data_IF_596887757393
#
_entry.id   IF_596887757393
#
_cell.length_a   1.000
_cell.length_b   1.000
_cell.length_c   1.000
_cell.angle_alpha   90.00
_cell.angle_beta   90.00
_cell.angle_gamma   90.00
#
_symmetry.space_group_name_H-M   'P 1'
#
loop_
_entity.id
_entity.type
_entity.pdbx_description
1 polymer ?
#
# COMPACT_ATOMS: atom_id res chain seq x y z
N UNK A 1 17.05 -25.45 -46.77
CA UNK A 1 15.45 -25.15 -46.19
C UNK A 1 14.81 -25.82 -45.21
N UNK A 2 14.45 -26.78 -43.94
CA UNK A 2 14.22 -27.57 -43.49
C UNK A 2 14.77 -26.60 -42.06
N UNK A 3 15.84 -26.65 -41.99
CA UNK A 3 16.86 -26.17 -40.88
C UNK A 3 16.52 -25.17 -40.21
N UNK A 4 16.29 -24.14 -41.75
CA UNK A 4 16.30 -22.72 -41.14
C UNK A 4 14.94 -22.22 -40.64
N UNK A 5 13.88 -22.84 -41.50
CA UNK A 5 12.45 -22.86 -41.13
C UNK A 5 12.02 -23.32 -39.47
N UNK A 6 12.99 -24.17 -39.42
CA UNK A 6 12.76 -24.69 -37.72
C UNK A 6 13.54 -23.74 -37.39
N UNK A 7 14.58 -23.37 -37.18
CA UNK A 7 15.65 -22.32 -36.60
C UNK A 7 14.26 -20.70 -36.02
N UNK A 8 14.02 -20.26 -37.56
CA UNK A 8 13.09 -19.49 -36.89
C UNK A 8 12.00 -19.60 -36.91
N UNK A 9 11.12 -20.43 -36.42
CA UNK A 9 9.87 -20.66 -35.53
C UNK A 9 10.65 -20.94 -33.82
N UNK A 10 11.42 -21.27 -33.70
CA UNK A 10 12.03 -21.30 -32.40
C UNK A 10 12.47 -19.91 -32.10
N UNK A 11 12.75 -19.17 -32.73
CA UNK A 11 12.98 -17.56 -32.37
C UNK A 11 11.95 -17.00 -31.76
N UNK A 12 10.70 -17.30 -33.41
CA UNK A 12 9.57 -16.63 -32.74
C UNK A 12 8.40 -17.00 -31.76
N UNK A 13 8.84 -19.07 -31.12
CA UNK A 13 8.12 -19.14 -30.10
C UNK A 13 9.05 -18.16 -28.78
N UNK A 14 10.10 -18.17 -29.03
CA UNK A 14 10.74 -17.38 -27.93
C UNK A 14 10.44 -15.88 -27.52
N UNK A 15 9.70 -15.21 -28.52
CA UNK A 15 9.68 -14.10 -28.59
C UNK A 15 8.52 -13.53 -28.16
N UNK A 16 7.37 -15.01 -28.24
CA UNK A 16 6.25 -14.60 -27.55
C UNK A 16 5.98 -14.83 -25.82
N UNK A 17 7.17 -15.76 -25.64
CA UNK A 17 7.18 -16.26 -24.18
C UNK A 17 8.20 -14.66 -23.45
N UNK A 18 8.76 -13.95 -24.00
CA UNK A 18 8.80 -12.90 -23.69
C UNK A 18 8.04 -11.71 -23.65
N UNK A 19 6.84 -11.58 -24.36
CA UNK A 19 5.74 -10.72 -23.68
C UNK A 19 5.26 -10.58 -22.56
N UNK A 20 5.69 -10.39 -21.53
CA UNK A 20 5.69 -10.11 -20.48
C UNK A 20 4.13 -9.28 -20.30
N UNK A 21 2.55 -9.73 -19.96
CA UNK A 21 1.98 -9.26 -20.06
C UNK A 21 1.71 -7.94 -18.49
N UNK A 22 1.95 -6.37 -19.30
CA UNK A 22 2.04 -5.18 -18.83
C UNK A 22 0.34 -5.11 -17.71
N UNK A 23 0.68 -5.82 -16.61
CA UNK A 23 -0.59 -5.38 -16.00
C UNK A 23 -0.67 -3.71 -15.19
N UNK A 24 -1.47 -3.22 -16.84
CA UNK A 24 -1.82 -1.49 -16.35
C UNK A 24 -2.09 -1.35 -15.22
N UNK A 25 -1.80 -0.92 -14.29
CA UNK A 25 -2.53 -0.35 -13.16
C UNK A 25 -3.90 0.58 -13.34
N UNK A 26 -5.01 -0.18 -12.46
CA UNK A 26 -6.50 0.72 -12.79
C UNK A 26 -6.91 1.40 -11.40
N UNK A 27 -5.83 1.39 -10.31
CA UNK A 27 -6.14 1.92 -9.75
C UNK A 27 -4.93 2.82 -9.07
N UNK A 28 -4.77 4.11 -8.55
CA UNK A 28 -3.72 4.33 -8.06
C UNK A 28 -3.84 5.11 -6.15
N UNK A 29 -3.25 4.60 -5.66
CA UNK A 29 -3.15 5.13 -4.36
C UNK A 29 -2.02 6.08 -3.53
N UNK A 30 -1.73 7.10 -3.41
CA UNK A 30 -0.85 7.68 -2.73
C UNK A 30 -1.22 8.66 -1.24
N UNK A 31 -0.72 8.70 -0.15
CA UNK A 31 -0.62 9.55 0.82
C UNK A 31 0.02 10.85 0.47
N UNK A 32 -0.68 12.12 0.73
CA UNK A 32 0.18 13.44 0.89
C UNK A 32 0.32 13.59 2.41
N UNK A 33 1.45 14.27 2.82
CA UNK A 33 1.54 14.42 3.64
C UNK A 33 1.17 15.91 4.06
N UNK A 34 0.95 16.01 5.57
CA UNK A 34 0.48 17.11 6.43
C UNK A 34 -0.11 18.04 5.40
N UNK A 35 -1.58 17.78 5.08
CA UNK A 35 -2.10 18.58 4.11
C UNK A 35 -3.61 18.48 4.64
N UNK A 36 -4.57 19.04 4.28
CA UNK A 36 -5.93 19.35 4.26
C UNK A 36 -6.69 18.86 3.07
N UNK A 37 -7.91 18.53 3.23
CA UNK A 37 -8.62 17.78 2.11
C UNK A 37 -8.93 19.06 1.24
N UNK A 38 -9.42 20.34 1.81
CA UNK A 38 -9.21 21.37 1.01
C UNK A 38 -7.76 22.07 -0.54
N UNK A 39 -6.87 22.14 0.29
CA UNK A 39 -5.59 21.95 -0.35
C UNK A 39 -5.48 20.67 -1.42
N UNK A 40 -5.74 19.89 -0.88
CA UNK A 40 -5.58 18.55 -2.24
C UNK A 40 -6.83 18.86 -3.54
N UNK A 41 -7.95 19.06 -3.09
CA UNK A 41 -8.84 19.97 -3.79
C UNK A 41 -8.50 20.66 -4.94
N UNK A 42 -7.79 21.24 -4.19
CA UNK A 42 -7.62 22.96 -5.02
C UNK A 42 -6.73 22.72 -6.04
N UNK A 43 -5.59 21.44 -5.37
CA UNK A 43 -4.54 21.60 -6.17
C UNK A 43 -5.03 20.17 -7.41
N UNK A 44 -5.68 19.50 -7.03
CA UNK A 44 -6.50 18.52 -8.30
C UNK A 44 -7.08 19.83 -9.00
N UNK A 45 -8.32 20.33 -9.04
CA UNK A 45 -8.46 21.28 -9.54
C UNK A 45 -7.79 22.21 -10.79
N UNK A 46 -6.86 22.66 -10.34
CA UNK A 46 -5.69 23.44 -10.65
C UNK A 46 -4.90 22.53 -12.11
N UNK A 47 -4.45 20.92 -11.25
CA UNK A 47 -3.49 20.42 -12.65
C UNK A 47 -4.82 19.56 -13.52
N UNK A 48 -5.91 19.16 -12.73
CA UNK A 48 -6.32 18.66 -14.56
C UNK A 48 -7.08 20.02 -15.13
N UNK A 49 -7.71 21.01 -14.39
CA UNK A 49 -8.48 21.84 -15.55
C UNK A 49 -7.09 22.42 -16.51
N UNK A 50 -5.96 22.67 -15.71
CA UNK A 50 -5.02 23.05 -16.88
C UNK A 50 -4.39 21.48 -17.66
N UNK A 51 -5.01 20.82 -17.67
CA UNK A 51 -5.30 19.32 -18.66
C UNK A 51 -6.20 19.31 -19.76
N UNK A 52 -6.99 20.60 -19.74
CA UNK A 52 -8.24 20.38 -20.60
C UNK A 52 -9.54 19.47 -19.73
N UNK A 53 -9.07 18.89 -18.31
CA UNK A 53 -10.32 18.42 -18.04
C UNK A 53 -11.75 19.11 -17.47
N UNK A 54 -12.69 18.87 -17.82
CA UNK A 54 -13.88 19.70 -16.99
C UNK A 54 -14.15 18.83 -15.98
N UNK A 55 -14.86 19.98 -14.37
CA UNK A 55 -15.40 19.13 -13.39
C UNK A 55 -16.43 18.84 -13.88
N UNK A 56 -16.66 17.47 -12.99
CA UNK A 56 -18.17 16.70 -13.36
C UNK A 56 -19.03 17.19 -11.88
N UNK A 57 -18.38 16.95 -10.65
CA UNK A 57 -18.73 16.35 -9.37
C UNK A 57 -18.13 16.94 -8.41
N UNK A 58 -18.03 17.55 -7.47
CA UNK A 58 -17.41 17.93 -6.32
C UNK A 58 -18.14 17.58 -4.52
N UNK A 59 -17.34 16.68 -4.23
CA UNK A 59 -18.25 16.36 -2.99
C UNK A 59 -17.03 16.72 -1.82
N UNK A 60 -17.39 16.82 -0.36
CA UNK A 60 -16.32 17.30 0.75
C UNK A 60 -15.25 16.01 0.49
N UNK A 61 -15.25 14.80 0.06
CA UNK A 61 -14.20 13.65 0.58
C UNK A 61 -13.74 13.35 -1.49
N UNK A 62 -14.32 14.08 -2.26
CA UNK A 62 -14.86 13.30 -3.74
C UNK A 62 -14.51 14.26 -5.05
N UNK A 63 -13.84 14.12 -6.01
CA UNK A 63 -13.74 15.26 -7.52
C UNK A 63 -14.10 13.95 -8.10
N UNK A 64 -14.80 14.30 -9.06
CA UNK A 64 -15.18 13.95 -10.46
C UNK A 64 -14.24 14.88 -11.37
N UNK A 65 -13.74 14.20 -12.59
CA UNK A 65 -13.40 15.28 -13.89
C UNK A 65 -13.34 14.32 -14.52
N UNK A 66 -13.79 14.82 -16.00
CA UNK A 66 -14.20 14.42 -17.04
C UNK A 66 -13.76 15.06 -18.57
N UNK A 67 -13.32 14.09 -19.31
CA UNK A 67 -12.64 14.37 -20.50
C UNK A 67 -13.19 13.87 -21.84
N UNK A 68 -13.99 14.60 -22.58
CA UNK A 68 -13.97 13.42 -23.86
C UNK A 68 -13.44 13.38 -24.92
N UNK A 69 -13.40 12.13 -25.25
CA UNK A 69 -12.39 11.68 -26.09
C UNK A 69 -12.75 11.38 -27.69
N UNK A 70 -12.47 11.84 -29.13
CA UNK A 70 -13.10 11.62 -30.27
C UNK A 70 -13.74 13.12 -30.81
N UNK A 71 -13.09 13.09 -32.07
CA UNK A 71 -13.59 14.15 -33.09
C UNK A 71 -15.18 14.64 -33.53
N UNK A 72 -15.56 13.53 -33.21
CA UNK A 72 -17.08 13.67 -33.67
C UNK A 72 -16.83 12.37 -35.14
N UNK A 73 -16.05 13.27 -36.03
CA UNK A 73 -15.70 12.68 -37.34
C UNK A 73 -15.79 11.02 -37.96
N UNK A 74 -14.94 10.49 -36.98
CA UNK A 74 -14.42 8.92 -37.27
C UNK A 74 -14.43 8.14 -36.17
N UNK A 75 -14.26 8.40 -34.56
CA UNK A 75 -14.40 7.75 -33.00
C UNK A 75 -15.58 8.48 -32.52
N UNK A 76 -16.26 7.47 -32.12
CA UNK A 76 -17.45 7.29 -31.06
C UNK A 76 -16.79 7.83 -29.62
N UNK A 77 -17.49 9.08 -29.27
CA UNK A 77 -17.19 9.98 -28.14
C UNK A 77 -17.36 8.62 -26.94
N UNK A 78 -15.62 9.36 -26.25
CA UNK A 78 -15.24 8.24 -25.65
C UNK A 78 -15.26 9.35 -24.15
N UNK A 79 -16.23 9.42 -23.18
CA UNK A 79 -16.04 10.23 -21.82
C UNK A 79 -15.89 9.56 -21.03
N UNK A 80 -14.32 9.88 -20.67
CA UNK A 80 -13.30 9.65 -19.41
C UNK A 80 -13.68 10.12 -18.24
N UNK A 81 -14.28 9.58 -17.23
CA UNK A 81 -14.32 9.90 -15.80
C UNK A 81 -13.15 9.72 -15.19
N UNK A 82 -12.40 10.91 -14.34
CA UNK A 82 -11.11 10.69 -13.24
C UNK A 82 -11.75 10.58 -12.09
N UNK A 83 -12.19 9.92 -10.93
CA UNK A 83 -12.53 10.08 -9.75
C UNK A 83 -11.35 9.64 -9.07
N UNK A 84 -11.32 11.16 -8.11
CA UNK A 84 -10.52 11.35 -7.06
C UNK A 84 -11.35 11.13 -5.82
N UNK A 85 -11.10 10.06 -4.70
CA UNK A 85 -11.54 10.09 -3.29
C UNK A 85 -10.80 9.99 -2.64
N UNK A 86 -10.68 10.82 -0.97
CA UNK A 86 -9.41 11.56 -0.63
C UNK A 86 -9.95 10.94 1.23
N UNK A 87 -9.18 10.46 1.86
CA UNK A 87 -9.26 9.88 3.63
C UNK A 87 -8.53 10.61 4.42
N UNK A 88 -9.14 11.54 5.13
CA UNK A 88 -8.05 12.13 6.18
C UNK A 88 -8.22 10.96 7.23
N UNK A 89 -6.42 11.18 7.65
CA UNK A 89 -5.91 9.91 8.50
C UNK A 89 -4.87 11.19 8.97
N UNK A 90 -4.71 11.27 10.28
CA UNK A 90 -3.66 11.84 11.38
C UNK A 90 -2.84 12.97 10.81
N UNK A 91 -3.68 14.15 9.59
CA UNK A 91 -3.17 14.96 9.49
C UNK A 91 -2.48 15.25 8.12
N UNK A 92 -2.64 13.48 7.40
CA UNK A 92 -2.46 13.15 6.07
C UNK A 92 -3.99 12.64 4.74
N UNK A 93 -3.91 13.24 3.91
CA UNK A 93 -4.37 12.74 3.16
C UNK A 93 -4.33 11.66 2.18
N UNK A 94 -4.93 10.13 2.26
CA UNK A 94 -4.90 9.41 1.46
C UNK A 94 -6.03 9.52 0.09
N UNK A 95 -4.65 9.31 -0.91
CA UNK A 95 -5.72 9.75 -2.68
C UNK A 95 -5.75 8.61 -3.04
N UNK A 96 -6.81 8.70 -3.40
CA UNK A 96 -7.01 7.22 -4.68
C UNK A 96 -8.16 7.54 -5.38
N UNK A 97 -7.17 6.92 -6.62
CA UNK A 97 -7.30 7.71 -8.04
C UNK A 97 -7.24 6.62 -9.53
N UNK A 98 -8.49 6.42 -9.76
CA UNK A 98 -9.23 5.46 -10.81
C UNK A 98 -10.21 6.58 -11.90
N UNK A 99 -10.16 5.52 -13.40
CA UNK A 99 -10.76 6.19 -14.68
C UNK A 99 -11.56 4.85 -15.02
N UNK A 100 -12.79 6.24 -15.39
CA UNK A 100 -14.27 5.19 -16.19
C UNK A 100 -14.21 5.52 -17.10
N UNK A 101 -14.64 4.84 -18.18
CA UNK A 101 -14.82 5.09 -19.67
C UNK A 101 -16.30 4.37 -20.07
N UNK A 102 -16.69 5.76 -20.18
CA UNK A 102 -18.29 5.38 -20.81
C UNK A 102 -18.68 5.47 -22.39
N UNK A 103 -18.57 4.31 -22.68
CA UNK A 103 -18.84 4.41 -24.12
C UNK A 103 -20.19 4.51 -24.54
N UNK A 104 -20.53 5.06 -25.73
CA UNK A 104 -21.87 5.28 -25.57
C UNK A 104 -22.79 5.73 -24.27
N UNK A 105 -22.53 6.01 -23.56
CA UNK A 105 -23.26 6.70 -22.44
C UNK A 105 -24.23 5.56 -21.53
N UNK A 106 -23.67 4.46 -21.86
CA UNK A 106 -24.01 3.24 -21.26
C UNK A 106 -23.38 2.10 -20.43
N UNK A 107 -22.27 2.09 -21.29
CA UNK A 107 -20.89 0.82 -20.96
C UNK A 107 -19.86 1.54 -20.06
N UNK A 108 -20.19 1.29 -19.09
CA UNK A 108 -18.96 1.67 -18.17
C UNK A 108 -17.85 0.91 -18.05
N UNK A 109 -16.87 1.09 -18.34
CA UNK A 109 -15.63 0.35 -18.29
C UNK A 109 -14.46 0.57 -17.52
N UNK A 110 -13.66 0.14 -16.69
CA UNK A 110 -12.43 0.55 -16.10
C UNK A 110 -11.20 0.75 -16.85
N UNK A 111 -10.59 1.48 -16.95
CA UNK A 111 -9.10 2.03 -17.54
C UNK A 111 -7.81 1.59 -17.09
N UNK A 112 -6.83 1.54 -17.61
CA UNK A 112 -5.33 1.97 -16.55
C UNK A 112 -5.86 3.00 -16.77
N UNK A 113 -4.65 3.32 -15.82
CA UNK A 113 -4.79 5.17 -15.24
C UNK A 113 -3.04 5.58 -15.54
N UNK A 114 -1.95 4.83 -16.33
CA UNK A 114 -1.18 4.92 -16.12
C UNK A 114 -0.38 6.40 -16.90
N UNK A 115 -1.46 6.86 -17.77
CA UNK A 115 -1.10 8.05 -18.30
C UNK A 115 -1.66 9.53 -17.12
N UNK A 116 -2.54 8.96 -16.38
CA UNK A 116 -2.89 10.15 -14.92
C UNK A 116 -1.92 10.05 -14.13
N UNK A 117 -0.87 8.54 -13.89
CA UNK A 117 0.43 8.73 -12.98
C UNK A 117 1.01 10.34 -12.73
N UNK A 118 1.72 10.65 -13.83
CA UNK A 118 2.54 11.80 -13.68
C UNK A 118 1.66 13.05 -13.05
N UNK A 119 0.34 13.19 -13.55
CA UNK A 119 -0.32 14.57 -12.99
C UNK A 119 -0.73 14.09 -11.42
N UNK A 120 -0.66 12.45 -11.08
CA UNK A 120 -1.11 12.37 -9.54
C UNK A 120 0.08 12.97 -9.17
N UNK A 121 1.57 12.59 -9.57
CA UNK A 121 2.67 12.58 -8.57
C UNK A 121 2.80 14.11 -8.82
N UNK A 122 2.48 14.93 -9.64
CA UNK A 122 2.65 16.61 -9.91
C UNK A 122 1.47 16.89 -8.76
N UNK A 123 0.52 16.83 -8.09
CA UNK A 123 -0.15 17.30 -7.38
C UNK A 123 0.51 16.67 -6.34
N UNK A 124 0.66 15.45 -5.49
CA UNK A 124 1.40 15.59 -4.31
C UNK A 124 2.73 16.21 -4.38
N UNK A 125 3.56 16.44 -5.60
CA UNK A 125 5.10 16.98 -5.65
C UNK A 125 4.78 18.59 -5.27
N UNK A 126 3.41 19.26 -5.78
CA UNK A 126 2.92 20.21 -5.45
C UNK A 126 2.53 20.60 -3.82
N UNK A 127 2.37 19.74 -3.09
CA UNK A 127 1.71 19.83 -1.82
C UNK A 127 2.48 19.60 -0.74
N UNK A 128 2.70 18.40 -1.26
CA UNK A 128 3.81 17.73 0.12
C UNK A 128 5.40 17.95 0.11
N UNK A 129 6.05 18.52 -1.02
CA UNK A 129 7.17 18.41 -1.85
C UNK A 129 8.41 17.44 -2.12
N UNK A 130 7.61 15.61 -2.07
CA UNK A 130 7.91 14.66 -2.57
C UNK A 130 8.14 14.91 -3.69
N UNK A 131 9.59 14.64 -4.00
CA UNK A 131 10.08 14.45 -5.60
C UNK A 131 9.25 13.48 -6.41
N UNK A 132 9.25 13.38 -7.16
CA UNK A 132 8.17 12.85 -8.18
C UNK A 132 8.59 11.59 -8.50
N UNK A 133 9.91 11.19 -8.36
CA UNK A 133 10.44 10.22 -8.69
C UNK A 133 10.60 8.89 -7.29
N UNK A 134 10.10 9.66 -5.96
CA UNK A 134 10.03 8.90 -5.01
C UNK A 134 8.49 8.38 -4.33
N UNK A 135 7.82 9.16 -5.41
CA UNK A 135 6.08 8.89 -5.45
C UNK A 135 5.70 7.89 -5.80
N UNK A 136 5.45 6.39 -4.95
CA UNK A 136 5.08 5.25 -5.35
C UNK A 136 3.53 4.93 -5.29
N UNK A 137 2.84 4.21 -6.15
CA UNK A 137 1.47 3.88 -5.49
C UNK A 137 1.59 3.29 -4.61
N UNK A 138 0.85 2.82 -3.68
CA UNK A 138 0.61 2.27 -2.24
C UNK A 138 -1.13 1.61 -2.51
N UNK A 139 -1.12 1.62 -3.58
CA UNK A 139 -2.38 0.56 -4.01
C UNK A 139 -1.66 -1.24 -4.00
N UNK A 140 -3.01 -1.70 -3.37
CA UNK A 140 -2.79 -3.28 -2.98
C UNK A 140 -2.85 -3.96 -4.13
N UNK A 141 -1.44 -3.76 -5.14
CA UNK A 141 -1.52 -4.64 -6.40
C UNK A 141 -1.81 -6.31 -6.03
N UNK A 142 -2.50 -6.56 -6.33
CA UNK A 142 -2.89 -7.96 -5.71
C UNK A 142 -1.81 -9.05 -6.71
N UNK A 143 -0.77 -8.45 -6.97
CA UNK A 143 0.25 -8.90 -7.92
C UNK A 143 1.37 -9.09 -7.20
N UNK A 144 1.59 -10.76 -7.11
CA UNK A 144 2.70 -11.18 -6.22
C UNK A 144 4.25 -10.48 -6.99
N UNK A 145 5.28 -9.97 -5.84
CA UNK A 145 6.36 -9.21 -6.01
C UNK A 145 6.56 -8.06 -6.65
N UNK A 146 5.31 -6.89 -5.91
CA UNK A 146 4.96 -5.69 -6.06
C UNK A 146 5.67 -4.54 -5.25
N UNK A 147 6.92 -5.49 -4.39
CA UNK A 147 7.51 -4.15 -3.63
C UNK A 147 6.70 -3.66 -2.42
N UNK A 148 5.99 -3.74 -2.09
CA UNK A 148 4.82 -3.22 -1.30
C UNK A 148 4.87 -4.12 0.01
N UNK A 149 5.70 -4.18 0.43
CA UNK A 149 6.03 -4.78 1.72
C UNK A 149 5.16 -3.68 2.39
N UNK A 150 3.73 -3.56 2.99
CA UNK A 150 3.54 -3.32 4.36
C UNK A 150 4.73 -3.42 5.35
N UNK A 151 5.06 -2.30 5.92
CA UNK A 151 5.50 -2.36 7.03
C UNK A 151 4.74 -3.30 8.11
N UNK A 152 4.81 -4.37 8.29
CA UNK A 152 4.09 -5.58 9.19
C UNK A 152 3.88 -4.92 10.15
N UNK A 153 2.83 -4.26 11.09
CA UNK A 153 2.86 -4.51 12.24
C UNK A 153 3.86 -5.42 13.76
N UNK A 154 4.16 -5.12 14.41
CA UNK A 154 4.48 -5.80 15.50
C UNK A 154 3.52 -7.27 15.63
N UNK A 155 2.63 -6.45 15.89
CA UNK A 155 1.42 -7.62 15.88
C UNK A 155 1.21 -8.22 17.58
N UNK A 156 1.73 -8.15 18.70
CA UNK A 156 2.10 -8.61 20.02
C UNK A 156 1.14 -7.80 20.73
N UNK A 157 0.17 -8.60 21.14
CA UNK A 157 -0.74 -7.78 22.37
C UNK A 157 -0.49 -8.19 23.34
N UNK A 158 -0.15 -7.70 24.80
CA UNK A 158 0.67 -7.93 26.23
C UNK A 158 -0.78 -8.03 26.79
N UNK A 159 -1.03 -9.13 27.91
CA UNK A 159 -1.88 -8.94 28.90
C UNK A 159 -1.30 -9.30 30.09
N UNK A 160 -2.04 -9.74 31.13
CA UNK A 160 -1.70 -9.98 32.12
C UNK A 160 -0.35 -10.75 32.89
N UNK A 161 0.07 -10.43 34.07
CA UNK A 161 1.11 -11.37 34.63
C UNK A 161 0.74 -12.41 35.01
N UNK A 162 1.30 -14.22 34.75
CA UNK A 162 0.96 -15.47 34.81
C UNK A 162 1.42 -15.47 36.32
N UNK A 163 1.09 -16.63 36.96
CA UNK A 163 1.36 -16.32 38.64
C UNK A 163 2.59 -16.48 39.02
N UNK A 164 3.96 -16.05 37.98
CA UNK A 164 5.34 -16.47 37.94
C UNK A 164 5.98 -15.15 37.75
N UNK A 165 4.90 -13.81 37.86
CA UNK A 165 5.46 -12.38 37.11
C UNK A 165 5.73 -12.76 35.90
N UNK A 166 5.91 -13.45 35.09
CA UNK A 166 5.92 -13.28 33.97
C UNK A 166 5.16 -12.86 32.78
N UNK A 167 5.03 -12.30 31.37
CA UNK A 167 4.00 -11.29 30.82
C UNK A 167 2.96 -12.40 29.47
N UNK A 168 1.93 -12.55 29.86
CA UNK A 168 1.16 -13.60 29.09
C UNK A 168 1.20 -12.87 27.75
N UNK A 169 0.66 -13.28 26.27
CA UNK A 169 0.00 -12.96 25.18
C UNK A 169 -0.84 -13.58 24.94
N UNK A 170 -2.02 -12.65 25.24
CA UNK A 170 -3.48 -13.03 24.78
C UNK A 170 -3.50 -13.28 23.68
N UNK A 171 -3.12 -12.55 22.70
CA UNK A 171 -3.30 -12.16 21.46
C UNK A 171 -1.82 -12.11 20.62
N UNK A 172 -2.23 -12.73 19.14
CA UNK A 172 -1.04 -12.30 18.42
C UNK A 172 -2.08 -11.76 17.15
N UNK A 173 -1.44 -10.58 15.92
CA UNK A 173 -2.53 -10.34 15.00
C UNK A 173 -2.54 -11.09 13.56
N UNK A 174 -3.28 -11.84 13.01
CA UNK A 174 -2.77 -12.19 12.06
C UNK A 174 -2.39 -11.58 11.06
N UNK A 175 -1.18 -11.91 10.01
CA UNK A 175 -0.66 -11.14 9.22
C UNK A 175 0.44 -10.16 9.86
N UNK A 176 1.00 -10.01 11.21
CA UNK A 176 1.61 -9.60 11.45
C UNK A 176 3.29 -9.87 11.47
N UNK A 177 4.11 -9.25 11.63
CA UNK A 177 5.37 -10.05 12.08
C UNK A 177 5.25 -10.80 13.00
N UNK A 178 4.89 -10.91 14.45
CA UNK A 178 4.73 -11.76 15.67
C UNK A 178 4.18 -12.91 14.70
N UNK A 179 3.35 -13.36 14.26
CA UNK A 179 2.63 -14.34 13.69
C UNK A 179 3.02 -15.03 12.46
N UNK A 180 4.01 -14.19 11.65
CA UNK A 180 5.19 -14.80 10.20
C UNK A 180 5.81 -15.44 11.31
N UNK A 181 6.44 -15.11 12.34
CA UNK A 181 7.82 -15.50 13.06
C UNK A 181 7.31 -16.44 14.24
N UNK A 182 5.96 -16.75 13.81
CA UNK A 182 5.94 -18.29 14.93
C UNK A 182 5.03 -17.76 16.57
N UNK A 183 5.09 -16.89 16.76
CA UNK A 183 4.41 -16.18 18.18
C UNK A 183 2.90 -16.76 18.22
N UNK A 184 2.27 -16.94 19.50
CA UNK A 184 1.25 -18.11 19.52
C UNK A 184 0.56 -16.91 20.50
N UNK A 185 -0.75 -16.78 20.29
CA UNK A 185 -1.70 -16.66 21.88
C UNK A 185 -1.40 -17.91 23.10
N UNK A 186 -1.59 -17.55 23.85
CA UNK A 186 -0.78 -18.10 24.99
C UNK A 186 0.71 -18.04 25.27
N UNK A 187 1.30 -17.93 24.25
CA UNK A 187 3.03 -17.77 24.76
C UNK A 187 3.54 -17.12 25.91
N UNK A 188 4.32 -17.03 26.92
CA UNK A 188 4.50 -16.30 28.09
C UNK A 188 6.03 -15.54 28.03
N UNK A 189 6.17 -14.49 27.62
CA UNK A 189 7.50 -14.09 27.55
C UNK A 189 8.17 -13.34 28.75
N UNK A 190 9.25 -13.99 28.67
CA UNK A 190 10.45 -13.85 30.18
C UNK A 190 10.98 -13.14 29.73
N UNK A 191 11.80 -12.97 28.56
CA UNK A 191 12.79 -11.88 28.55
C UNK A 191 13.08 -11.16 26.79
N UNK A 192 13.41 -9.89 27.44
CA UNK A 192 13.24 -9.19 26.05
C UNK A 192 14.84 -8.44 25.85
N UNK A 193 15.78 -8.94 24.41
CA UNK A 193 16.49 -7.91 24.29
C UNK A 193 17.69 -7.76 25.43
N UNK A 194 17.71 -9.51 26.78
CA UNK A 194 17.98 -9.61 27.17
C UNK A 194 17.82 -9.05 28.43
N UNK A 195 16.84 -8.41 28.79
CA UNK A 195 16.18 -7.72 30.31
C UNK A 195 15.19 -9.03 30.19
N UNK A 196 14.96 -9.48 31.62
CA UNK A 196 13.46 -10.33 32.26
C UNK A 196 12.33 -9.16 32.24
N UNK A 197 11.31 -9.90 31.84
CA UNK A 197 9.89 -9.31 32.12
C UNK A 197 9.37 -9.08 33.20
N UNK A 198 9.91 -10.34 34.18
CA UNK A 198 9.79 -10.55 35.73
C UNK A 198 9.38 -9.50 36.15
N UNK A 199 10.37 -8.27 36.39
CA UNK A 199 10.51 -7.04 36.82
C UNK A 199 9.64 -5.76 35.88
N UNK A 200 9.03 -6.09 35.07
CA UNK A 200 8.86 -5.02 33.84
C UNK A 200 7.15 -5.04 34.06
N UNK A 201 6.53 -3.91 33.91
CA UNK A 201 5.30 -3.44 34.07
C UNK A 201 5.05 -3.87 32.97
N UNK A 202 3.23 -4.58 32.63
CA UNK A 202 2.90 -4.76 31.02
C UNK A 202 3.01 -3.65 30.56
N UNK A 203 2.33 -2.55 30.80
CA UNK A 203 2.72 -1.08 30.01
C UNK A 203 4.18 -0.50 29.78
N UNK A 204 5.11 -1.00 30.60
CA UNK A 204 6.24 -0.52 29.97
C UNK A 204 6.85 -1.05 29.03
N UNK A 205 6.88 -2.79 29.02
CA UNK A 205 6.86 -3.91 28.19
C UNK A 205 6.37 -2.78 26.76
N UNK A 206 4.99 -3.04 26.84
CA UNK A 206 4.39 -2.36 25.62
C UNK A 206 5.15 -1.31 24.64
N UNK A 207 5.46 0.01 25.93
CA UNK A 207 6.37 1.29 25.37
C UNK A 207 7.30 0.51 24.87
N UNK A 208 8.17 -0.19 25.27
CA UNK A 208 9.35 -0.73 24.90
C UNK A 208 9.37 -0.91 23.80
N UNK A 209 8.20 -2.30 23.25
CA UNK A 209 8.56 -2.79 22.24
C UNK A 209 8.05 -1.92 20.80
N UNK A 210 6.73 -0.91 21.32
CA UNK A 210 6.38 0.22 20.40
C UNK A 210 7.51 0.89 20.31
N UNK A 211 8.75 1.42 21.14
CA UNK A 211 9.79 1.81 20.53
C UNK A 211 10.79 1.48 19.73
N UNK A 212 10.90 -0.22 20.22
CA UNK A 212 11.69 -0.59 19.30
C UNK A 212 11.77 -0.63 17.96
N UNK A 213 10.56 -1.11 17.93
CA UNK A 213 9.68 -1.67 16.50
C UNK A 213 9.24 -0.09 15.75
N UNK A 214 9.30 1.14 16.12
CA UNK A 214 8.86 2.22 15.39
C UNK A 214 10.83 3.18 15.06
N UNK A 215 11.74 2.39 15.45
CA UNK A 215 13.05 2.54 15.47
C UNK A 215 13.73 1.39 14.32
N UNK A 216 13.00 0.59 13.89
CA UNK A 216 13.24 -0.59 13.02
C UNK A 216 14.29 -1.06 13.63
N UNK A 217 14.35 -1.20 15.60
CA UNK A 217 15.00 -2.01 15.69
C UNK A 217 14.87 -3.92 16.11
N UNK A 218 15.83 -4.59 15.79
CA UNK A 218 15.50 -6.20 16.19
C UNK A 218 15.04 -5.86 17.78
N UNK A 219 14.29 -7.09 17.37
CA UNK A 219 13.51 -7.56 18.77
C UNK A 219 14.05 -8.73 19.27
N UNK A 220 14.76 -9.27 20.11
CA UNK A 220 14.95 -10.60 20.55
C UNK A 220 14.16 -10.73 21.55
N UNK A 221 13.36 -12.01 21.81
CA UNK A 221 12.39 -12.44 22.71
C UNK A 221 12.46 -13.98 23.26
N UNK A 222 12.36 -13.76 24.26
CA UNK A 222 12.65 -15.28 25.03
C UNK A 222 11.10 -15.82 25.50
N UNK A 223 10.34 -16.90 25.49
CA UNK A 223 9.35 -16.97 25.59
C UNK A 223 8.99 -18.86 25.88
N UNK A 224 8.29 -18.96 26.91
CA UNK A 224 8.08 -20.00 27.10
C UNK A 224 6.64 -20.60 26.13
N UNK A 225 6.61 -21.68 26.14
CA UNK A 225 5.52 -22.28 24.78
C UNK A 225 5.58 -24.19 25.67
N UNK A 226 4.31 -24.30 26.07
CA UNK A 226 4.50 -25.73 26.85
C UNK A 226 5.61 -26.38 27.57
N UNK A 227 6.03 -25.57 28.57
CA UNK A 227 7.24 -25.38 29.63
C UNK A 227 8.50 -25.34 29.12
N UNK A 228 8.80 -25.11 27.18
CA UNK A 228 10.12 -25.28 26.53
C UNK A 228 10.44 -24.22 26.22
N UNK A 229 11.35 -23.06 26.94
CA UNK A 229 12.32 -22.42 26.65
C UNK A 229 12.23 -21.79 25.14
N UNK A 230 11.69 -20.96 23.86
CA UNK A 230 11.94 -20.70 22.81
C UNK A 230 12.45 -19.40 22.96
N UNK A 231 13.36 -18.75 21.32
CA UNK A 231 13.74 -17.76 20.94
C UNK A 231 13.31 -17.24 19.85
N UNK A 232 12.74 -15.74 19.93
CA UNK A 232 12.05 -15.53 18.39
C UNK A 232 12.82 -14.11 17.91
N UNK A 233 13.34 -13.69 17.39
CA UNK A 233 14.05 -12.59 16.68
C UNK A 233 13.22 -11.66 15.46
N UNK A 234 12.70 -10.91 16.29
CA UNK A 234 11.29 -9.89 15.47
C UNK A 234 12.34 -8.89 14.30
N UNK A 235 12.61 -8.86 13.57
CA UNK A 235 13.08 -7.50 12.47
C UNK A 235 11.89 -7.23 11.15
N UNK A 236 11.90 -6.00 11.11
CA UNK A 236 11.08 -5.33 9.92
C UNK A 236 11.88 -6.15 8.68
N UNK A 237 11.51 -6.43 7.74
CA UNK A 237 12.15 -6.83 6.22
C UNK A 237 11.98 -5.22 5.29
N UNK A 238 13.04 -5.18 5.07
CA UNK A 238 13.35 -3.86 3.74
C UNK A 238 12.83 -4.42 2.61
#
# INVERSE_FOLDING_TARGET
MKRILGMLLIILTLLIVMASSSFAAKLYTTTIHETTVEEVQDMILEVMTGKNFTVDEVDKYKIIVAKNFGDGFWVTSQLCKVKFNMLERDGNIKLMVSETELVQGQLARQRSIDHLIPLIKEIRNKIDGTPMDQIASEAVNQLPGSGNERQKALGIILGDKNGEGYILIPKVEPGSLAADEGLLPKDIIIEVNGRSTKEMESSALKSYLANKFAANASIMLFYNRNDTTEMVILKQQM
#
